data_IF_658537205166
#
_entry.id   IF_658537205166
#
_cell.length_a   1.000
_cell.length_b   1.000
_cell.length_c   1.000
_cell.angle_alpha   90.00
_cell.angle_beta   90.00
_cell.angle_gamma   90.00
#
_symmetry.space_group_name_H-M   'P 1'
#
loop_
_entity.id
_entity.type
_entity.pdbx_description
1 polymer ?
#
# COMPACT_ATOMS: atom_id res chain seq x y z
N UNK A 1 12.03 9.80 -14.97
CA UNK A 1 10.37 9.03 -14.17
C UNK A 1 10.08 8.09 -15.50
N UNK A 2 10.10 6.84 -14.36
CA UNK A 2 9.44 5.52 -16.00
C UNK A 2 8.46 5.97 -16.25
N UNK A 3 8.43 5.88 -17.29
CA UNK A 3 6.93 6.10 -18.48
C UNK A 3 6.31 4.64 -19.08
N UNK A 4 6.97 3.55 -18.44
CA UNK A 4 6.30 1.90 -18.40
C UNK A 4 6.15 1.40 -17.25
N UNK A 5 5.29 0.77 -16.61
CA UNK A 5 5.35 0.02 -15.44
C UNK A 5 6.85 -1.35 -15.56
N UNK A 6 6.93 -1.33 -17.16
CA UNK A 6 8.09 -2.55 -17.48
C UNK A 6 9.63 -1.94 -17.22
N UNK A 7 9.80 -0.45 -16.76
CA UNK A 7 10.68 0.21 -16.20
C UNK A 7 10.57 0.39 -14.52
N UNK A 8 10.27 0.09 -14.40
CA UNK A 8 10.14 0.34 -12.90
C UNK A 8 10.10 -1.09 -12.33
N UNK A 9 11.56 -1.13 -11.45
CA UNK A 9 12.11 -1.97 -11.33
C UNK A 9 11.41 -2.82 -9.92
N UNK A 10 11.05 -4.07 -9.54
CA UNK A 10 10.19 -4.58 -9.08
C UNK A 10 11.31 -5.55 -7.31
N UNK A 11 11.45 -5.31 -6.37
CA UNK A 11 12.23 -5.63 -5.06
C UNK A 11 11.59 -6.51 -4.39
N UNK A 12 11.99 -7.63 -3.99
CA UNK A 12 11.92 -8.91 -3.21
C UNK A 12 11.78 -8.17 -1.98
N UNK A 13 10.59 -8.21 -0.78
CA UNK A 13 10.53 -6.85 -0.19
C UNK A 13 10.83 -8.27 1.39
N UNK A 14 11.23 -9.63 1.24
CA UNK A 14 11.59 -10.05 2.15
C UNK A 14 12.77 -10.22 1.91
N UNK A 15 13.87 -10.58 0.87
CA UNK A 15 15.06 -10.13 0.63
C UNK A 15 15.59 -8.87 1.06
N UNK A 16 15.20 -7.74 0.37
CA UNK A 16 14.96 -6.28 0.58
C UNK A 16 15.40 -6.05 2.51
N UNK A 17 14.09 -6.71 2.75
CA UNK A 17 14.36 -6.69 4.56
C UNK A 17 15.60 -7.40 4.73
N UNK A 18 15.86 -8.49 4.70
CA UNK A 18 16.82 -9.62 4.89
C UNK A 18 18.16 -8.79 4.87
N UNK A 19 18.41 -8.08 3.63
CA UNK A 19 19.46 -7.25 4.16
C UNK A 19 19.80 -6.01 4.82
N UNK A 20 18.06 -5.50 5.65
CA UNK A 20 18.21 -4.78 6.42
C UNK A 20 18.45 -5.41 8.08
N UNK A 21 17.92 -6.39 8.12
CA UNK A 21 18.02 -6.59 9.38
C UNK A 21 19.15 -6.53 10.89
N UNK A 22 20.23 -5.69 10.44
CA UNK A 22 21.42 -5.28 10.85
C UNK A 22 20.95 -4.18 11.78
N UNK A 23 19.43 -3.76 11.23
CA UNK A 23 18.98 -2.15 12.57
C UNK A 23 18.43 -2.74 13.34
N UNK A 24 18.35 -4.15 13.51
CA UNK A 24 17.39 -4.54 14.47
C UNK A 24 18.36 -5.24 15.71
N UNK A 25 19.67 -4.52 16.00
CA UNK A 25 20.49 -4.85 16.99
C UNK A 25 19.68 -4.94 18.70
N UNK A 26 18.86 -4.50 18.70
CA UNK A 26 18.27 -4.76 19.64
C UNK A 26 16.31 -4.92 19.45
N UNK A 27 15.37 -5.90 20.02
CA UNK A 27 14.39 -5.35 20.18
C UNK A 27 13.36 -4.58 20.75
N UNK A 28 13.93 -3.30 21.25
CA UNK A 28 13.43 -2.61 22.01
C UNK A 28 12.99 -1.48 21.19
N UNK A 29 13.34 -1.16 19.29
CA UNK A 29 13.30 -0.51 18.77
C UNK A 29 12.57 -0.94 17.91
N UNK A 30 11.36 -0.01 17.45
CA UNK A 30 10.41 -0.39 15.91
C UNK A 30 10.64 0.58 14.68
N UNK A 31 11.71 -0.43 13.95
CA UNK A 31 12.29 0.35 12.52
C UNK A 31 11.56 -0.04 11.46
N UNK A 32 11.48 1.46 10.74
CA UNK A 32 10.17 1.64 9.71
C UNK A 32 10.73 2.51 8.98
N UNK A 33 10.98 1.63 7.75
CA UNK A 33 11.88 2.49 6.49
C UNK A 33 10.54 2.57 5.59
N UNK A 34 11.00 4.05 4.86
CA UNK A 34 10.25 4.75 4.01
C UNK A 34 10.95 4.60 2.67
N UNK A 35 10.53 3.95 1.72
CA UNK A 35 10.83 3.85 -0.20
C UNK A 35 10.05 4.25 -0.88
N UNK A 36 10.35 5.00 -2.66
CA UNK A 36 9.88 4.91 -3.43
C UNK A 36 9.76 3.61 -4.41
N UNK A 37 10.60 2.83 -4.01
CA UNK A 37 11.00 1.65 -4.30
C UNK A 37 10.04 0.69 -4.53
N UNK A 38 9.45 0.21 -5.50
CA UNK A 38 8.58 -0.66 -6.00
C UNK A 38 8.88 -2.20 -5.10
N UNK A 39 7.75 -2.37 -4.05
CA UNK A 39 8.24 -3.72 -2.93
C UNK A 39 6.76 -4.71 -3.35
N UNK A 40 7.77 -6.02 -3.77
CA UNK A 40 6.83 -7.10 -3.74
C UNK A 40 6.79 -8.43 -2.95
N UNK A 41 6.49 -9.20 -2.90
CA UNK A 41 6.22 -10.46 -2.49
C UNK A 41 6.00 -11.74 -3.06
N UNK A 42 6.61 -12.93 -3.38
CA UNK A 42 6.13 -13.91 -4.13
C UNK A 42 4.75 -14.54 -3.80
N UNK A 43 4.28 -15.20 -3.96
CA UNK A 43 2.80 -16.00 -4.03
C UNK A 43 3.09 -17.02 -4.62
N UNK A 44 2.94 -18.24 -3.46
CA UNK A 44 3.14 -19.33 -4.08
C UNK A 44 1.86 -20.32 -4.87
N UNK A 45 0.98 -19.92 -4.09
CA UNK A 45 -0.56 -19.91 -5.38
C UNK A 45 -0.90 -19.61 -6.12
N UNK A 46 0.08 -18.84 -6.70
CA UNK A 46 -0.33 -18.13 -7.89
C UNK A 46 0.75 -18.01 -8.93
N UNK A 47 1.72 -18.55 -8.54
CA UNK A 47 3.25 -18.65 -8.91
C UNK A 47 3.84 -17.54 -9.52
N UNK A 48 3.58 -16.01 -8.51
CA UNK A 48 3.74 -15.17 -9.33
C UNK A 48 4.32 -13.56 -8.30
N UNK A 49 4.65 -12.89 -8.54
CA UNK A 49 5.09 -11.47 -7.55
C UNK A 49 3.89 -10.51 -7.67
N UNK A 50 3.48 -10.10 -6.31
CA UNK A 50 2.51 -9.31 -6.14
C UNK A 50 3.17 -7.85 -5.32
N UNK A 51 2.88 -7.03 -6.28
CA UNK A 51 2.91 -5.78 -5.58
C UNK A 51 2.67 -5.50 -3.75
N UNK A 52 3.57 -4.90 -2.84
CA UNK A 52 2.83 -4.81 -1.67
C UNK A 52 2.94 -2.99 -0.97
N UNK A 53 2.58 -2.38 -0.66
CA UNK A 53 2.55 -1.23 0.01
C UNK A 53 3.18 -1.58 1.18
N UNK A 54 3.46 -2.24 1.80
CA UNK A 54 3.93 -2.55 3.25
C UNK A 54 4.46 -3.91 3.62
N UNK A 55 5.45 -4.14 4.03
CA UNK A 55 6.13 -5.62 4.45
C UNK A 55 6.61 -5.57 6.09
N UNK A 56 5.08 -6.05 6.30
CA UNK A 56 5.06 -6.04 7.77
C UNK A 56 6.19 -6.91 8.84
N UNK A 57 7.39 -6.18 9.57
CA UNK A 57 8.02 -7.06 10.46
C UNK A 57 9.10 -5.72 10.77
N UNK A 58 9.72 -6.62 11.99
CA UNK A 58 11.02 -5.14 12.15
C UNK A 58 12.28 -5.72 11.46
N UNK A 59 12.97 -4.51 10.71
CA UNK A 59 12.58 -3.50 10.25
C UNK A 59 11.32 -3.58 9.11
N UNK A 60 10.50 -2.83 9.44
CA UNK A 60 9.35 -2.93 8.33
C UNK A 60 9.36 -1.71 7.03
N UNK A 61 9.04 -2.24 6.04
CA UNK A 61 8.89 -1.21 4.81
C UNK A 61 8.05 -0.84 4.48
N UNK A 62 7.45 0.55 3.80
CA UNK A 62 7.05 1.10 3.39
C UNK A 62 6.74 1.70 2.01
N UNK A 63 6.49 1.23 1.02
CA UNK A 63 6.17 1.42 -0.70
C UNK A 63 5.62 2.53 -0.95
N UNK A 64 6.11 3.78 -1.14
CA UNK A 64 5.20 4.80 -1.68
C UNK A 64 4.58 4.41 -2.87
N UNK A 65 5.38 4.15 -3.45
CA UNK A 65 4.98 3.54 -5.12
C UNK A 65 3.94 1.91 -4.77
N UNK A 66 4.31 1.55 -4.18
CA UNK A 66 3.46 0.13 -3.48
C UNK A 66 2.27 0.56 -3.23
N UNK A 67 1.59 1.63 -2.32
CA UNK A 67 0.73 2.24 -1.98
C UNK A 67 -0.02 2.76 -3.34
N UNK A 68 0.52 3.48 -4.49
CA UNK A 68 -0.08 3.77 -5.69
C UNK A 68 -0.29 2.53 -6.15
N UNK A 69 0.60 1.71 -6.37
CA UNK A 69 0.45 0.36 -7.50
C UNK A 69 -0.17 -0.87 -7.12
N UNK A 70 -0.35 -1.29 -5.91
CA UNK A 70 -0.36 -2.36 -5.69
C UNK A 70 -1.76 -2.51 -5.19
N UNK A 71 -2.47 -1.71 -5.01
CA UNK A 71 -4.26 -1.50 -5.16
C UNK A 71 -4.72 -1.88 -6.37
N UNK A 72 -5.73 -2.49 -6.92
CA UNK A 72 -6.03 -2.16 -8.49
C UNK A 72 -6.68 -0.82 -8.51
N UNK A 73 -6.44 -0.09 -9.61
CA UNK A 73 -7.68 1.52 -10.24
C UNK A 73 -9.39 0.51 -9.75
N UNK A 74 -9.87 1.82 -10.75
CA UNK A 74 -11.11 1.63 -10.53
C UNK A 74 -11.41 0.78 -12.13
N UNK A 75 -12.10 -0.39 -12.35
CA UNK A 75 -12.25 -1.31 -13.37
C UNK A 75 -13.20 0.13 -14.79
N UNK A 76 -13.90 0.86 -14.44
CA UNK A 76 -14.20 1.95 -15.55
C UNK A 76 -12.73 2.36 -16.19
N UNK A 77 -11.73 2.97 -15.40
CA UNK A 77 -10.69 3.21 -15.77
C UNK A 77 -9.86 2.24 -17.06
N UNK A 78 -9.69 0.86 -16.35
CA UNK A 78 -9.30 0.26 -17.54
C UNK A 78 -9.92 0.32 -18.18
N UNK A 79 -11.50 -0.21 -18.96
CA UNK A 79 -12.20 0.20 -19.88
C UNK A 79 -12.09 1.61 -21.04
N UNK A 80 -11.54 2.28 -20.17
CA UNK A 80 -11.76 3.69 -20.93
C UNK A 80 -10.54 3.43 -21.56
N UNK A 81 -9.19 3.06 -20.66
CA UNK A 81 -7.87 3.30 -21.16
C UNK A 81 -8.06 2.05 -22.36
N UNK A 82 -8.48 1.01 -22.06
CA UNK A 82 -8.01 0.04 -24.13
C UNK A 82 -9.31 0.94 -25.01
N UNK A 83 -10.16 1.34 -24.46
CA UNK A 83 -11.03 2.01 -25.83
C UNK A 83 -10.29 3.22 -26.16
N UNK A 84 -9.00 4.46 -25.44
CA UNK A 84 -8.66 4.84 -26.39
C UNK A 84 -7.62 4.50 -26.89
N UNK A 85 -6.91 3.31 -26.38
CA UNK A 85 -5.86 2.74 -26.64
C UNK A 85 -6.00 2.18 -28.45
N UNK A 86 -7.57 1.53 -28.56
CA UNK A 86 -7.82 1.02 -29.52
C UNK A 86 -7.86 2.02 -30.67
N UNK A 87 -8.52 3.18 -30.53
CA UNK A 87 -8.39 4.68 -30.98
C UNK A 87 -6.82 5.06 -31.23
N UNK A 88 -5.64 4.69 -31.41
CA UNK A 88 -4.32 5.14 -30.97
C UNK A 88 -4.36 6.47 -30.05
N UNK A 89 -5.20 6.67 -29.05
CA UNK A 89 -5.17 7.97 -28.39
C UNK A 89 -4.11 7.83 -26.95
N UNK A 90 -3.71 8.43 -26.51
CA UNK A 90 -3.36 8.64 -24.95
C UNK A 90 -4.34 8.01 -23.53
N UNK A 91 -3.57 8.01 -22.68
CA UNK A 91 -4.06 7.69 -21.87
C UNK A 91 -4.34 9.09 -20.73
N UNK A 92 -4.23 9.92 -21.25
CA UNK A 92 -4.29 11.29 -20.26
C UNK A 92 -5.72 12.07 -19.95
N UNK A 93 -6.37 11.37 -21.13
CA UNK A 93 -8.08 12.37 -20.77
C UNK A 93 -8.37 11.40 -19.57
N UNK A 94 -8.52 9.82 -19.71
CA UNK A 94 -8.98 8.79 -19.21
C UNK A 94 -7.75 9.44 -17.19
N UNK A 95 -6.52 9.17 -17.50
CA UNK A 95 -6.22 10.00 -15.70
C UNK A 95 -7.05 11.61 -15.58
N UNK A 96 -7.11 12.33 -16.41
CA UNK A 96 -7.69 13.41 -15.68
C UNK A 96 -9.49 13.09 -15.39
N UNK A 97 -9.98 12.81 -15.94
CA UNK A 97 -11.30 11.95 -15.08
C UNK A 97 -11.67 11.30 -14.31
N UNK A 98 -10.40 10.38 -13.88
CA UNK A 98 -10.51 9.54 -12.96
C UNK A 98 -9.28 10.14 -11.61
N UNK A 99 -8.77 11.15 -12.28
CA UNK A 99 -7.49 11.74 -10.62
C UNK A 99 -8.02 11.76 -9.54
N UNK A 100 -9.38 12.01 -9.09
CA UNK A 100 -9.95 12.03 -7.55
C UNK A 100 -10.11 10.36 -7.03
N UNK A 101 -10.25 9.52 -8.08
CA UNK A 101 -10.33 8.14 -7.73
C UNK A 101 -9.75 7.06 -7.61
N UNK A 102 -8.15 7.50 -7.18
CA UNK A 102 -7.08 6.74 -7.26
C UNK A 102 -5.80 7.47 -6.74
N UNK A 103 -4.41 7.50 -6.38
CA UNK A 103 -3.84 7.79 -5.63
C UNK A 103 -3.04 7.88 -7.12
N UNK A 104 -2.24 9.08 -7.47
CA UNK A 104 -0.80 9.25 -8.25
C UNK A 104 0.27 9.41 -7.71
N UNK A 105 1.30 9.89 -8.36
CA UNK A 105 2.48 10.09 -7.78
C UNK A 105 2.11 12.12 -7.46
N UNK A 106 3.15 11.86 -6.37
CA UNK A 106 3.20 13.44 -5.67
C UNK A 106 1.90 14.00 -5.17
N UNK A 107 0.79 13.13 -5.24
CA UNK A 107 -0.33 13.28 -4.47
C UNK A 107 -0.60 13.53 -2.92
N UNK A 108 -1.28 14.16 -2.77
CA UNK A 108 -0.90 15.10 -1.37
C UNK A 108 -1.84 13.90 -0.33
N UNK A 109 -2.33 13.14 -1.14
CA UNK A 109 -3.10 12.25 0.21
C UNK A 109 -2.19 11.23 0.38
N UNK A 110 -1.11 10.73 0.13
CA UNK A 110 -0.60 9.93 0.33
C UNK A 110 0.56 10.18 1.65
N UNK A 111 0.52 11.29 2.25
CA UNK A 111 0.75 11.34 3.59
C UNK A 111 0.09 10.88 4.47
N UNK A 112 -1.39 10.93 4.35
CA UNK A 112 -2.58 10.61 5.27
C UNK A 112 -2.80 9.10 5.29
N UNK A 113 -2.39 8.45 4.12
CA UNK A 113 -2.28 7.00 3.41
C UNK A 113 -1.30 6.53 4.03
N UNK A 114 -0.12 7.37 4.13
CA UNK A 114 1.64 6.87 4.81
C UNK A 114 0.91 6.54 6.42
N UNK A 115 0.92 7.50 6.84
CA UNK A 115 -0.06 7.48 8.84
C UNK A 115 -0.76 6.20 9.16
N UNK A 116 -1.48 5.38 7.95
CA UNK A 116 -2.68 4.29 8.11
C UNK A 116 -1.57 3.30 8.05
N UNK A 117 -0.81 3.08 6.74
CA UNK A 117 0.20 1.92 7.05
C UNK A 117 1.37 2.38 7.91
N UNK A 118 1.44 3.25 8.34
CA UNK A 118 2.77 3.37 9.74
C UNK A 118 1.55 2.89 10.93
N UNK A 119 0.41 2.52 11.47
CA UNK A 119 -0.15 2.16 11.86
C UNK A 119 -0.25 1.48 12.05
N UNK A 120 -0.43 0.14 10.84
CA UNK A 120 -0.71 -1.06 10.29
C UNK A 120 0.44 -1.65 10.85
N UNK A 121 1.78 -0.84 10.80
CA UNK A 121 2.66 -1.45 10.78
C UNK A 121 3.16 -1.87 12.52
N UNK A 122 2.88 -0.65 13.44
CA UNK A 122 2.55 -0.60 14.89
C UNK A 122 1.68 -1.70 15.22
N UNK A 123 0.40 -2.02 14.69
CA UNK A 123 -0.31 -3.07 15.30
C UNK A 123 -0.11 -3.91 14.68
N UNK A 124 0.66 -4.73 14.04
CA UNK A 124 1.64 -5.99 14.03
C UNK A 124 2.31 -5.98 15.04
N UNK A 125 3.07 -4.84 15.30
CA UNK A 125 4.13 -5.17 15.80
C UNK A 125 3.88 -5.34 17.35
N UNK A 126 2.54 -5.04 17.81
CA UNK A 126 2.17 -5.42 18.82
C UNK A 126 0.78 -6.67 18.78
N UNK A 127 0.08 -7.28 18.01
CA UNK A 127 -0.91 -8.09 17.99
C UNK A 127 0.00 -9.21 17.08
N UNK A 128 0.66 -9.47 15.98
CA UNK A 128 1.25 -9.94 15.13
C UNK A 128 -0.03 -9.88 13.97
N UNK A 129 -1.05 -8.95 14.05
CA UNK A 129 -2.15 -9.03 13.04
C UNK A 129 -1.42 -8.09 11.77
N UNK A 130 -1.73 -8.71 10.75
CA UNK A 130 -1.14 -7.64 9.95
C UNK A 130 -2.36 -6.54 9.10
N UNK A 131 -3.11 -6.96 9.03
CA UNK A 131 -4.41 -5.72 8.53
C UNK A 131 -6.17 -6.80 8.87
N UNK A 132 -6.63 -5.68 8.97
CA UNK A 132 -7.85 -6.09 9.25
C UNK A 132 -8.95 -5.94 7.57
N UNK A 133 -10.42 -6.99 7.77
CA UNK A 133 -11.31 -7.24 6.92
C UNK A 133 -12.14 -5.80 6.81
N UNK A 134 -12.30 -5.06 7.95
CA UNK A 134 -13.16 -4.06 8.04
C UNK A 134 -13.13 -3.01 6.64
N UNK A 135 -13.77 -2.76 5.71
CA UNK A 135 -13.61 -1.96 5.25
C UNK A 135 -13.45 -0.50 5.53
N UNK A 136 -14.17 -0.30 6.65
CA UNK A 136 -14.21 1.36 7.14
C UNK A 136 -12.86 0.90 8.60
N UNK A 137 -12.10 0.14 8.50
CA UNK A 137 -11.10 0.44 9.60
C UNK A 137 -9.94 1.16 8.16
N UNK A 138 -8.99 1.50 9.24
CA UNK A 138 -7.71 2.09 8.89
C UNK A 138 -6.85 1.37 8.63
N UNK A 139 -7.24 0.15 9.18
CA UNK A 139 -6.14 -1.17 9.04
C UNK A 139 -6.40 -2.19 7.74
N UNK A 140 -7.76 -1.90 7.29
CA UNK A 140 -8.09 -2.24 5.87
C UNK A 140 -6.97 -2.51 4.86
N UNK A 141 -6.73 -4.33 4.74
CA UNK A 141 -6.37 -4.98 3.89
C UNK A 141 -6.64 -4.42 2.43
N UNK A 142 -7.04 -3.11 1.92
CA UNK A 142 -7.70 -2.89 0.60
C UNK A 142 -6.74 -3.34 -0.62
N UNK A 143 -7.23 -4.51 -1.19
CA UNK A 143 -7.13 -4.43 -2.62
C UNK A 143 -7.32 -4.01 -3.87
N UNK A 144 -8.39 -2.65 -3.43
CA UNK A 144 -8.75 -1.61 -4.62
C UNK A 144 -8.33 -0.47 -4.08
N UNK A 145 -7.68 0.13 -4.63
CA UNK A 145 -8.27 1.95 -4.37
C UNK A 145 -8.87 3.17 -4.01
N UNK A 146 -10.19 2.12 -4.54
CA UNK A 146 -11.65 2.87 -3.77
C UNK A 146 -11.73 2.83 -2.32
N UNK A 147 -11.20 1.81 -2.11
CA UNK A 147 -11.45 0.90 -0.41
C UNK A 147 -10.36 1.72 0.00
N UNK A 148 -8.58 1.73 -0.51
CA UNK A 148 -7.98 2.55 0.31
C UNK A 148 -8.47 3.45 0.69
N UNK A 149 -8.64 4.79 -0.54
CA UNK A 149 -9.26 5.78 -0.14
C UNK A 149 -10.19 5.87 0.97
N UNK A 150 -11.15 4.69 0.98
CA UNK A 150 -12.03 4.89 1.79
C UNK A 150 -12.28 4.72 3.31
N UNK A 151 -11.30 3.83 3.29
CA UNK A 151 -10.34 3.14 4.68
C UNK A 151 -9.52 5.01 5.60
N UNK A 152 -8.96 4.82 4.69
CA UNK A 152 -7.15 6.11 4.88
C UNK A 152 -8.05 7.65 5.08
N UNK A 153 -9.04 7.72 4.29
CA UNK A 153 -9.60 9.35 4.16
C UNK A 153 -11.01 9.71 4.67
N UNK A 154 -11.86 9.21 4.18
CA UNK A 154 -13.18 8.83 4.24
C UNK A 154 -13.65 9.10 5.86
N UNK A 155 -13.56 7.55 6.08
CA UNK A 155 -13.32 7.06 7.49
C UNK A 155 -12.26 7.54 8.71
N UNK A 156 -11.31 7.27 8.00
CA UNK A 156 -9.65 7.27 8.82
C UNK A 156 -10.12 7.19 10.26
N UNK A 157 -10.61 6.13 10.67
CA UNK A 157 -10.53 5.72 11.93
C UNK A 157 -10.56 4.21 12.00
N UNK A 158 -10.07 3.58 13.46
CA UNK A 158 -10.24 1.96 13.70
C UNK A 158 -11.32 1.40 14.00
N UNK A 159 -11.69 0.33 13.75
CA UNK A 159 -13.08 -0.34 13.79
C UNK A 159 -12.61 -0.36 16.04
N UNK A 160 -14.12 -1.24 16.30
CA UNK A 160 -14.50 -1.73 17.57
C UNK A 160 -13.08 -2.37 18.00
N UNK A 161 -12.87 -3.21 17.40
CA UNK A 161 -11.87 -4.88 17.56
C UNK A 161 -10.64 -3.61 18.17
N UNK A 162 -10.01 -2.86 16.73
CA UNK A 162 -8.74 -2.25 17.20
C UNK A 162 -8.80 -1.05 17.83
N UNK A 163 -9.83 -0.28 18.32
CA UNK A 163 -9.83 0.60 19.51
C UNK A 163 -9.68 -0.17 20.88
N UNK A 164 -10.54 -0.87 20.98
CA UNK A 164 -10.18 -1.81 22.68
C UNK A 164 -9.05 -2.40 22.49
N UNK A 165 -8.32 -3.07 21.57
CA UNK A 165 -6.86 -3.29 21.82
C UNK A 165 -6.08 -1.90 22.02
N UNK A 166 -5.98 -1.06 21.75
CA UNK A 166 -5.14 0.10 22.29
C UNK A 166 -5.41 0.75 23.53
N UNK A 167 -6.72 0.67 23.68
CA UNK A 167 -7.40 0.86 25.31
C UNK A 167 -6.68 0.01 26.21
N UNK A 168 -6.51 -1.41 25.80
CA UNK A 168 -5.60 -2.23 26.70
C UNK A 168 -4.74 -1.68 26.93
N UNK A 169 -3.86 -1.35 26.13
CA UNK A 169 -2.44 -0.98 26.23
C UNK A 169 -1.72 -0.40 27.10
N UNK A 170 -3.22 0.56 27.67
CA UNK A 170 -2.67 1.63 28.77
C UNK A 170 -2.99 1.21 30.01
#
# INVERSE_FOLDING_TARGET
>A
DAQEISQVFMYDGFELQKNLRYLNDNNETLHIILTNRLTCTFDENDGRYHARAVICANPAIISTTGIIEAPAKPKEYYFEVMALKAQGLDKKSAKEKYKEKFLDYNDKRLTKVMEGYILQVIFYNITGESFCEDVKCRLNNAHWQKDLLFSQLEISKLCRKHNEILSNLN
#
